data_IF_933401130187
#
_entry.id   IF_933401130187
#
_cell.length_a   1.000
_cell.length_b   1.000
_cell.length_c   1.000
_cell.angle_alpha   90.00
_cell.angle_beta   90.00
_cell.angle_gamma   90.00
#
_symmetry.space_group_name_H-M   'P 1'
#
loop_
_entity.id
_entity.type
_entity.pdbx_description
1 polymer ?
#
# COMPACT_ATOMS: atom_id res chain seq x y z
N UNK A 1 -17.49 -20.67 8.31
CA UNK A 1 -16.67 -20.50 9.13
C UNK A 1 -17.47 -19.55 10.03
N UNK A 2 -17.46 -20.21 11.85
CA UNK A 2 -18.01 -19.42 12.87
C UNK A 2 -16.83 -18.61 13.08
N UNK A 3 -17.01 -17.23 13.63
CA UNK A 3 -16.13 -16.92 14.60
C UNK A 3 -15.59 -17.53 15.78
N UNK A 4 -14.66 -17.61 16.18
CA UNK A 4 -14.21 -18.15 17.37
C UNK A 4 -14.89 -17.42 18.94
N UNK A 5 -14.93 -18.07 19.26
CA UNK A 5 -15.31 -17.13 21.24
C UNK A 5 -14.20 -16.13 21.40
N UNK A 6 -14.56 -14.78 21.81
CA UNK A 6 -13.58 -13.31 21.79
C UNK A 6 -12.47 -13.82 22.65
N UNK A 7 -12.77 -15.05 23.56
CA UNK A 7 -11.97 -15.45 24.89
C UNK A 7 -10.58 -16.16 23.83
N UNK A 8 -10.41 -16.35 22.53
CA UNK A 8 -9.66 -17.11 22.50
C UNK A 8 -8.63 -16.12 22.02
N UNK A 9 -9.04 -15.07 20.92
CA UNK A 9 -8.59 -13.60 20.53
C UNK A 9 -8.12 -12.93 21.78
N UNK A 10 -8.65 -12.48 22.49
CA UNK A 10 -8.06 -11.99 23.45
C UNK A 10 -7.37 -12.29 24.51
N UNK A 11 -7.35 -13.95 24.81
CA UNK A 11 -6.42 -14.61 25.69
C UNK A 11 -4.74 -14.38 24.56
N UNK A 12 -4.61 -14.72 23.37
CA UNK A 12 -3.84 -14.30 22.38
C UNK A 12 -3.53 -13.05 22.25
N UNK A 13 -3.98 -11.84 22.44
CA UNK A 13 -3.66 -10.33 22.02
C UNK A 13 -3.25 -9.97 23.56
N UNK A 14 -3.88 -10.21 24.50
CA UNK A 14 -2.84 -10.14 26.27
C UNK A 14 -1.56 -10.66 26.21
N UNK A 15 -1.11 -12.08 25.64
CA UNK A 15 0.23 -12.48 25.71
C UNK A 15 0.97 -11.89 24.32
N UNK A 16 0.42 -11.21 23.82
CA UNK A 16 1.61 -10.95 22.20
C UNK A 16 1.60 -9.41 22.34
N UNK A 17 0.63 -8.66 22.64
CA UNK A 17 0.29 -7.40 21.99
C UNK A 17 1.52 -6.30 22.74
N UNK A 18 2.32 -6.62 24.02
CA UNK A 18 3.66 -6.21 24.38
C UNK A 18 4.44 -6.33 23.96
N UNK A 19 4.99 -7.32 23.04
CA UNK A 19 5.79 -7.94 22.29
C UNK A 19 5.46 -7.16 20.74
N UNK A 20 4.18 -7.09 20.41
CA UNK A 20 4.25 -6.63 18.58
C UNK A 20 4.19 -5.03 19.17
N UNK A 21 3.66 -4.60 20.00
CA UNK A 21 3.71 -3.11 20.50
C UNK A 21 5.51 -2.39 20.35
N UNK A 22 6.22 -3.20 21.31
CA UNK A 22 7.87 -3.10 20.87
C UNK A 22 8.05 -3.14 19.54
N UNK A 23 7.72 -4.20 18.52
CA UNK A 23 8.16 -4.48 17.61
C UNK A 23 7.66 -3.00 16.28
N UNK A 24 6.50 -3.26 16.64
CA UNK A 24 5.90 -1.39 15.87
C UNK A 24 6.73 -0.22 16.42
N UNK A 25 6.95 -0.05 17.35
CA UNK A 25 8.10 1.41 18.16
C UNK A 25 8.75 1.20 17.14
N UNK A 26 9.74 0.16 17.10
CA UNK A 26 10.87 -0.25 16.02
C UNK A 26 10.68 0.44 14.88
N UNK A 27 9.57 -0.20 14.33
CA UNK A 27 9.07 0.14 13.03
C UNK A 27 8.78 1.47 12.54
N UNK A 28 8.05 2.66 13.56
CA UNK A 28 7.75 4.00 13.47
C UNK A 28 8.65 4.57 13.93
N UNK A 29 10.15 4.30 14.43
CA UNK A 29 10.20 4.99 15.69
C UNK A 29 9.78 6.53 16.28
N UNK A 30 7.98 6.34 16.38
CA UNK A 30 7.35 7.60 17.19
C UNK A 30 6.23 6.54 17.72
N UNK A 31 6.08 6.52 19.32
CA UNK A 31 5.12 5.69 20.06
C UNK A 31 3.89 6.16 19.50
N UNK A 32 3.11 7.41 19.13
CA UNK A 32 1.66 7.42 19.03
C UNK A 32 1.08 6.49 17.90
N UNK A 33 2.31 6.31 16.78
CA UNK A 33 2.34 5.72 15.43
C UNK A 33 2.35 4.39 15.78
N UNK A 34 3.27 3.74 16.76
CA UNK A 34 3.12 2.69 17.17
C UNK A 34 1.97 1.93 17.76
N UNK A 35 1.48 2.37 18.38
CA UNK A 35 0.01 2.39 19.55
C UNK A 35 -1.01 2.44 18.60
N UNK A 36 -0.63 2.89 16.87
CA UNK A 36 -1.70 3.04 16.17
C UNK A 36 -1.83 1.54 15.02
N UNK A 37 -0.52 1.59 14.74
CA UNK A 37 -0.05 0.41 14.26
C UNK A 37 -0.57 -0.75 14.43
N UNK A 38 -0.30 -1.18 15.84
CA UNK A 38 -0.60 -2.35 16.63
C UNK A 38 -1.56 -2.60 16.74
N UNK A 39 -2.57 -1.55 17.20
CA UNK A 39 -4.08 -1.45 17.60
C UNK A 39 -4.96 -2.30 16.16
N UNK A 40 -4.46 -1.43 14.85
CA UNK A 40 -4.99 -1.56 13.87
C UNK A 40 -4.34 -2.66 13.09
N UNK A 41 -3.43 -3.18 13.37
CA UNK A 41 -2.93 -4.72 13.12
C UNK A 41 -4.06 -6.21 13.63
N UNK A 42 -4.17 -5.66 14.93
CA UNK A 42 -5.19 -6.49 16.02
C UNK A 42 -6.43 -6.54 15.64
N UNK A 43 -7.30 -5.55 14.85
CA UNK A 43 -8.02 -4.99 14.43
C UNK A 43 -8.31 -5.97 13.07
N UNK A 44 -7.54 -6.09 12.12
CA UNK A 44 -7.14 -6.56 11.10
C UNK A 44 -7.19 -7.92 11.32
N UNK A 45 -6.62 -8.33 12.39
CA UNK A 45 -6.25 -9.86 12.49
C UNK A 45 -7.47 -10.41 13.36
N UNK A 46 -8.38 -9.53 14.14
CA UNK A 46 -9.38 -10.44 14.61
C UNK A 46 -10.34 -10.75 13.36
N UNK A 47 -10.80 -10.27 12.42
CA UNK A 47 -11.52 -10.28 11.19
C UNK A 47 -11.19 -11.81 10.44
N UNK A 48 -9.51 -12.22 10.51
CA UNK A 48 -9.08 -13.27 9.42
C UNK A 48 -9.02 -13.81 10.50
N UNK A 49 -8.91 -14.41 11.89
CA UNK A 49 -8.83 -14.79 13.14
C UNK A 49 -8.75 -16.16 12.54
N UNK A 50 -7.72 -17.29 12.42
CA UNK A 50 -7.62 -18.53 12.36
C UNK A 50 -8.26 -19.63 13.26
N UNK A 51 -8.75 -18.96 14.51
CA UNK A 51 -9.14 -19.73 15.41
C UNK A 51 -8.14 -20.71 15.88
N UNK A 52 -8.72 -22.11 16.52
CA UNK A 52 -8.09 -23.00 17.14
C UNK A 52 -6.67 -23.48 16.34
N UNK A 53 -6.03 -22.99 15.79
CA UNK A 53 -4.66 -23.26 14.57
C UNK A 53 -3.71 -23.27 15.74
N UNK A 54 -2.09 -23.41 15.65
CA UNK A 54 -1.56 -23.90 16.14
C UNK A 54 -0.71 -22.30 16.35
N UNK A 55 -0.10 -22.39 17.98
CA UNK A 55 0.03 -20.96 18.21
C UNK A 55 1.34 -19.75 16.98
N UNK A 56 1.66 -21.01 16.25
CA UNK A 56 2.74 -20.27 15.17
C UNK A 56 2.14 -20.02 14.45
N UNK A 57 0.70 -20.41 13.72
CA UNK A 57 -0.02 -19.89 12.76
C UNK A 57 -0.39 -18.60 12.81
N UNK A 58 -0.85 -18.56 14.45
CA UNK A 58 -1.92 -17.33 14.89
C UNK A 58 -0.44 -16.49 14.67
N UNK A 59 0.73 -16.30 15.40
CA UNK A 59 1.53 -15.34 15.54
C UNK A 59 2.58 -15.09 14.39
N UNK A 60 2.37 -15.87 12.85
CA UNK A 60 2.43 -15.41 11.64
C UNK A 60 1.41 -14.41 11.01
N UNK A 61 0.35 -14.70 11.53
CA UNK A 61 -0.78 -13.69 11.17
C UNK A 61 -0.71 -12.73 12.05
N UNK A 62 -0.44 -12.49 13.09
CA UNK A 62 -0.06 -11.16 14.14
C UNK A 62 0.52 -10.25 13.02
N UNK A 63 2.34 -10.72 12.91
CA UNK A 63 3.20 -10.50 12.46
C UNK A 63 3.36 -9.46 10.66
N UNK A 64 2.60 -10.40 9.78
CA UNK A 64 1.73 -10.13 8.90
C UNK A 64 1.14 -9.04 8.81
N UNK A 65 -0.33 -8.81 9.49
CA UNK A 65 -0.93 -7.82 10.27
C UNK A 65 -0.12 -6.36 10.50
N UNK A 66 0.69 -6.88 11.76
CA UNK A 66 1.46 -5.70 11.82
C UNK A 66 2.38 -4.79 10.73
N UNK A 67 3.19 -5.89 9.72
CA UNK A 67 3.79 -5.32 8.61
C UNK A 67 3.03 -4.45 7.72
N UNK A 68 1.60 -4.96 7.57
CA UNK A 68 0.84 -4.30 6.77
C UNK A 68 0.42 -3.43 7.25
N UNK A 69 -0.42 -3.26 8.20
CA UNK A 69 -0.40 -1.69 8.95
C UNK A 69 0.72 -0.76 9.17
N UNK A 70 1.63 -1.14 9.73
CA UNK A 70 3.02 -0.05 9.66
C UNK A 70 3.61 0.51 8.40
N UNK A 71 3.18 -0.89 7.36
CA UNK A 71 3.35 -0.09 5.33
C UNK A 71 2.48 0.96 5.28
N UNK A 72 1.20 1.03 5.49
CA UNK A 72 -0.31 2.08 5.46
C UNK A 72 0.24 2.98 6.14
N UNK A 73 0.60 2.81 7.58
CA UNK A 73 0.69 4.34 8.49
C UNK A 73 2.42 4.88 7.36
N UNK A 74 2.98 4.33 7.26
CA UNK A 74 4.26 5.12 6.54
C UNK A 74 3.60 5.92 5.01
N UNK A 75 2.63 4.95 4.26
CA UNK A 75 2.37 5.54 2.89
C UNK A 75 1.54 6.76 3.40
N UNK A 76 0.90 7.11 4.09
CA UNK A 76 0.01 7.82 5.03
C UNK A 76 0.50 9.28 5.00
N UNK A 77 1.73 9.22 5.94
CA UNK A 77 3.16 9.85 6.34
C UNK A 77 3.74 10.31 5.07
N UNK A 78 4.02 9.93 4.34
CA UNK A 78 4.47 10.16 2.85
C UNK A 78 3.73 11.28 2.29
N UNK A 79 2.47 11.03 2.31
CA UNK A 79 0.86 11.94 1.61
C UNK A 79 1.27 13.08 2.32
N UNK A 80 1.23 13.79 3.78
CA UNK A 80 0.55 14.52 4.44
C UNK A 80 1.88 14.86 4.87
N UNK A 81 3.35 14.05 4.92
CA UNK A 81 4.41 14.91 5.16
C UNK A 81 4.97 16.12 4.31
N UNK A 82 4.84 15.70 3.50
CA UNK A 82 5.59 16.72 1.72
C UNK A 82 4.63 18.23 2.07
N UNK A 83 3.68 18.35 2.84
CA UNK A 83 2.53 19.56 2.96
C UNK A 83 3.41 19.78 4.43
N UNK A 84 3.66 19.27 5.46
CA UNK A 84 4.16 19.83 6.73
C UNK A 84 5.68 19.64 6.96
N UNK A 85 6.48 19.45 6.12
CA UNK A 85 8.19 19.55 5.78
C UNK A 85 8.18 20.96 5.56
N UNK A 86 7.68 21.21 4.51
CA UNK A 86 7.32 23.04 3.51
C UNK A 86 7.26 24.06 5.04
N UNK A 87 6.55 23.49 5.77
CA UNK A 87 5.89 24.96 6.70
C UNK A 87 6.67 24.71 8.20
N UNK A 88 7.28 23.50 8.48
CA UNK A 88 8.07 23.68 9.50
C UNK A 88 9.73 23.69 9.36
N UNK A 89 10.17 23.19 8.36
CA UNK A 89 11.48 23.78 8.09
C UNK A 89 11.42 25.55 8.02
N UNK A 90 11.01 25.97 7.79
CA UNK A 90 11.08 27.82 8.02
C UNK A 90 11.02 28.04 8.79
N UNK A 91 10.25 27.77 10.14
CA UNK A 91 9.81 28.50 11.44
C UNK A 91 10.93 28.11 12.51
N UNK A 92 12.27 26.82 12.53
CA UNK A 92 12.99 26.09 13.71
C UNK A 92 14.55 26.19 12.90
N UNK A 93 15.09 27.55 12.95
CA UNK A 93 16.46 27.35 12.65
C UNK A 93 17.23 27.19 14.06
N UNK A 94 17.35 25.51 14.42
CA UNK A 94 18.01 24.79 15.15
C UNK A 94 18.96 23.99 14.66
N UNK A 95 20.22 24.38 14.87
CA UNK A 95 21.43 23.46 15.00
C UNK A 95 21.15 22.70 15.08
N UNK A 96 20.97 21.65 14.51
CA UNK A 96 21.05 19.80 14.89
C UNK A 96 22.32 19.25 15.59
N UNK A 97 21.95 19.06 16.72
CA UNK A 97 23.43 18.61 17.04
C UNK A 97 23.50 17.30 16.19
N UNK A 98 25.05 16.86 15.74
CA UNK A 98 25.01 15.25 15.23
C UNK A 98 24.47 14.37 16.69
N UNK A 99 23.89 13.23 15.94
CA UNK A 99 24.15 12.36 16.76
C UNK A 99 24.91 11.92 16.94
N UNK A 100 25.75 11.44 18.12
CA UNK A 100 26.64 10.30 18.17
C UNK A 100 26.15 8.70 18.97
N UNK A 101 27.22 7.53 18.59
CA UNK A 101 26.94 6.34 18.72
C UNK A 101 25.50 5.55 18.72
N UNK A 102 25.10 5.65 19.72
CA UNK A 102 23.69 5.05 19.68
C UNK A 102 22.73 5.19 19.02
N UNK A 103 22.81 6.45 19.46
CA UNK A 103 21.57 7.83 18.60
C UNK A 103 22.42 7.78 17.39
N UNK A 104 23.33 7.69 17.01
CA UNK A 104 23.57 7.70 14.94
C UNK A 104 23.05 6.77 14.38
N UNK A 105 23.34 5.35 15.04
CA UNK A 105 22.84 4.18 15.06
C UNK A 105 21.29 4.24 14.57
N UNK A 106 20.77 4.63 15.56
CA UNK A 106 19.20 4.24 15.82
C UNK A 106 18.23 5.65 14.55
N UNK A 107 19.19 6.90 14.36
CA UNK A 107 18.53 7.85 13.09
C UNK A 107 18.91 7.19 11.61
N UNK A 108 20.20 6.31 11.69
CA UNK A 108 20.57 5.37 10.48
C UNK A 108 19.14 4.60 10.36
N UNK A 109 18.59 3.72 11.32
CA UNK A 109 17.89 3.11 10.98
C UNK A 109 16.77 3.11 10.56
N UNK A 110 16.13 4.84 11.36
CA UNK A 110 14.84 5.06 10.96
C UNK A 110 15.04 6.10 9.86
N UNK A 111 16.10 6.03 9.09
CA UNK A 111 16.29 6.84 7.77
C UNK A 111 16.32 6.11 6.71
N UNK A 112 16.24 4.19 7.01
CA UNK A 112 16.30 3.12 6.05
C UNK A 112 15.06 3.46 5.62
N UNK A 113 15.01 2.82 4.23
CA UNK A 113 13.46 2.54 3.48
C UNK A 113 12.90 1.46 4.23
N UNK A 114 11.60 1.90 3.97
CA UNK A 114 10.58 0.88 5.15
C UNK A 114 10.64 -0.39 5.45
N UNK A 115 10.67 -1.09 4.16
CA UNK A 115 10.66 -2.34 3.77
C UNK A 115 12.14 -3.11 4.34
N UNK A 116 13.10 -2.09 4.04
CA UNK A 116 14.62 -2.37 4.70
C UNK A 116 14.63 -2.35 6.17
N UNK A 117 14.08 -1.66 6.71
CA UNK A 117 14.10 -1.26 8.33
C UNK A 117 13.48 -2.66 8.59
N UNK A 118 11.86 -2.78 7.95
CA UNK A 118 10.94 -3.55 8.74
C UNK A 118 11.71 -5.29 8.85
N UNK A 119 12.35 -5.61 7.41
CA UNK A 119 13.43 -6.60 7.12
C UNK A 119 14.48 -6.75 8.64
N UNK A 120 15.25 -5.70 8.77
CA UNK A 120 16.24 -5.63 9.57
C UNK A 120 15.93 -5.54 11.31
N UNK A 121 14.42 -5.32 11.24
CA UNK A 121 13.65 -4.93 12.66
C UNK A 121 13.13 -6.94 12.64
N UNK A 122 12.38 -7.29 11.90
CA UNK A 122 11.82 -9.05 12.27
C UNK A 122 13.06 -9.51 12.23
N UNK A 123 14.48 -9.58 11.61
CA UNK A 123 15.61 -10.44 11.61
C UNK A 123 16.25 -10.34 12.40
N UNK A 124 16.47 -9.08 13.02
CA UNK A 124 17.66 -9.01 14.14
C UNK A 124 17.06 -8.69 15.55
N UNK A 125 16.20 -7.87 15.56
CA UNK A 125 15.51 -7.78 16.86
C UNK A 125 14.60 -9.30 17.45
N UNK A 126 13.49 -9.60 16.45
CA UNK A 126 12.79 -10.94 16.33
C UNK A 126 13.44 -12.35 16.16
N UNK A 127 14.97 -11.77 15.96
CA UNK A 127 15.54 -13.00 15.54
C UNK A 127 15.11 -14.33 14.66
N UNK A 128 14.13 -13.49 13.02
CA UNK A 128 13.52 -14.36 12.40
C UNK A 128 14.55 -15.06 11.84
N UNK A 129 14.52 -16.08 11.42
CA UNK A 129 14.92 -16.59 9.81
C UNK A 129 14.33 -16.05 9.05
N UNK A 130 15.14 -16.17 7.61
CA UNK A 130 14.77 -15.00 5.95
C UNK A 130 13.33 -15.53 5.64
N UNK A 131 13.21 -16.73 5.93
CA UNK A 131 11.89 -17.58 5.22
C UNK A 131 10.44 -16.74 6.22
N UNK A 132 10.84 -16.72 7.51
CA UNK A 132 9.60 -16.37 8.68
C UNK A 132 9.74 -14.24 8.52
N UNK A 133 10.93 -14.10 8.09
CA UNK A 133 10.56 -12.81 7.97
C UNK A 133 10.22 -12.15 6.10
N UNK A 134 10.41 -13.45 5.45
CA UNK A 134 9.74 -13.07 4.28
C UNK A 134 8.35 -13.44 4.17
N UNK A 135 7.64 -14.08 5.26
CA UNK A 135 6.25 -14.27 4.89
C UNK A 135 5.31 -13.52 6.26
N UNK A 136 6.24 -12.75 7.05
CA UNK A 136 5.82 -11.58 7.72
C UNK A 136 5.41 -10.16 6.97
N UNK A 137 6.49 -9.96 6.15
CA UNK A 137 7.11 -8.82 5.00
C UNK A 137 6.46 -8.96 3.79
N UNK A 138 5.83 -10.38 3.13
CA UNK A 138 5.34 -10.47 1.94
C UNK A 138 6.13 -10.08 1.08
N UNK A 139 7.59 -10.71 1.16
CA UNK A 139 8.55 -10.73 0.28
C UNK A 139 9.09 -12.08 0.15
N UNK A 140 10.07 -12.30 -1.19
CA UNK A 140 10.49 -13.39 -1.28
C UNK A 140 11.52 -13.61 -0.48
N UNK A 141 11.93 -15.25 -0.15
CA UNK A 141 12.81 -15.43 1.12
C UNK A 141 14.07 -15.13 0.12
N UNK A 142 14.28 -15.24 -0.75
CA UNK A 142 15.76 -14.53 -1.80
C UNK A 142 16.07 -13.29 -1.58
N UNK A 143 14.94 -12.79 -1.47
CA UNK A 143 15.20 -11.13 -1.07
C UNK A 143 15.22 -10.90 0.22
N UNK A 144 15.10 -11.15 1.41
CA UNK A 144 15.78 -10.63 2.80
C UNK A 144 16.79 -10.37 2.96
N UNK A 145 17.75 -11.79 2.19
CA UNK A 145 19.03 -11.64 2.53
C UNK A 145 20.05 -10.72 2.08
N UNK A 146 18.93 -10.17 0.71
CA UNK A 146 20.12 -9.14 0.05
C UNK A 146 19.44 -7.92 0.56
N UNK A 147 18.01 -7.68 1.37
CA UNK A 147 17.31 -6.35 1.72
C UNK A 147 18.49 -6.44 3.14
N UNK A 148 18.78 -6.96 3.92
CA UNK A 148 19.32 -7.03 5.23
C UNK A 148 20.55 -6.56 4.92
N UNK A 149 21.57 -7.71 4.13
CA UNK A 149 22.18 -6.76 3.43
C UNK A 149 23.11 -5.55 3.54
N UNK A 150 22.02 -5.04 2.47
CA UNK A 150 22.00 -3.28 2.13
C UNK A 150 21.80 -2.96 2.58
N UNK A 151 19.98 -2.82 3.72
CA UNK A 151 20.85 -2.34 5.23
C UNK A 151 21.29 -2.01 6.22
N UNK A 152 22.13 -2.81 6.14
CA UNK A 152 23.55 -3.05 7.07
C UNK A 152 24.60 -2.31 6.46
N UNK A 153 24.44 -2.25 4.98
CA UNK A 153 25.98 -1.41 4.18
C UNK A 153 25.44 0.09 4.39
N UNK A 154 24.01 0.41 4.27
CA UNK A 154 23.68 1.64 4.73
C UNK A 154 23.58 2.32 5.82
N UNK A 155 23.53 1.43 7.03
CA UNK A 155 23.39 1.85 8.34
C UNK A 155 25.27 1.81 8.97
N UNK A 156 26.08 0.69 8.10
CA UNK A 156 27.29 1.21 8.08
C UNK A 156 27.93 2.44 7.66
N UNK A 157 27.40 3.03 6.32
CA UNK A 157 27.80 3.96 5.77
C UNK A 157 27.64 5.52 6.29
N UNK A 158 26.04 5.41 6.97
CA UNK A 158 26.18 6.62 8.05
C UNK A 158 26.69 6.75 9.64
N UNK A 159 26.68 5.53 9.77
CA UNK A 159 27.36 5.45 11.64
C UNK A 159 29.04 5.12 11.35
N UNK A 160 29.99 5.24 10.18
CA UNK A 160 31.22 5.26 9.49
C UNK A 160 31.79 4.46 10.82
N UNK A 161 33.13 3.63 10.55
CA UNK A 161 34.04 3.54 11.93
C UNK A 161 35.03 4.42 12.21
N UNK A 162 35.43 4.51 13.20
CA UNK A 162 36.31 5.19 13.99
C UNK A 162 37.51 4.82 13.68
N UNK A 163 38.01 3.94 12.22
CA UNK A 163 39.52 3.67 12.01
C UNK A 163 39.83 3.87 10.63
N UNK A 164 40.57 4.03 10.22
CA UNK A 164 41.48 4.63 9.06
C UNK A 164 41.52 3.41 7.79
N UNK A 165 41.29 1.51 8.34
CA UNK A 165 41.43 0.40 7.29
C UNK A 165 40.68 0.69 6.70
N UNK A 166 39.25 1.25 7.06
CA UNK A 166 37.85 0.90 6.29
C UNK A 166 37.73 1.69 4.85
N UNK A 167 38.50 2.77 4.67
CA UNK A 167 38.37 3.52 3.85
C UNK A 167 39.45 2.86 2.60
N UNK A 168 39.65 1.97 2.70
CA UNK A 168 40.20 1.23 1.46
C UNK A 168 38.89 0.61 0.68
N UNK A 169 37.26 0.70 1.00
CA UNK A 169 36.42 -0.10 0.34
C UNK A 169 36.60 -1.40 -0.21
N UNK A 170 36.72 -2.27 0.68
CA UNK A 170 36.41 -3.85 0.75
C UNK A 170 35.68 -3.66 2.36
N UNK A 171 34.74 -3.87 2.54
CA UNK A 171 33.78 -4.06 3.74
C UNK A 171 33.37 -5.54 3.64
N UNK A 172 34.26 -6.76 4.96
CA UNK A 172 34.17 -7.95 4.25
C UNK A 172 33.65 -8.88 4.96
N UNK A 173 33.06 -9.96 5.19
CA UNK A 173 32.21 -10.08 5.73
C UNK A 173 31.88 -10.00 7.41
N UNK A 174 33.16 -9.89 8.10
CA UNK A 174 33.15 -9.16 9.38
C UNK A 174 32.84 -7.70 9.64
N UNK A 175 33.09 -6.81 8.81
CA UNK A 175 32.65 -5.45 9.13
C UNK A 175 30.82 -5.57 9.15
N UNK A 176 30.76 -6.69 8.56
CA UNK A 176 28.90 -6.74 8.02
C UNK A 176 27.90 -7.25 9.61
N UNK A 177 28.84 -8.02 10.44
CA UNK A 177 28.59 -9.12 11.17
C UNK A 177 29.01 -7.95 12.47
N UNK A 178 29.90 -7.06 12.47
CA UNK A 178 30.01 -5.90 13.47
C UNK A 178 29.08 -4.98 13.87
N UNK A 179 28.39 -4.48 12.27
CA UNK A 179 27.21 -3.79 12.28
C UNK A 179 26.03 -4.30 12.40
N UNK A 180 25.99 -5.53 12.45
CA UNK A 180 24.57 -6.30 12.86
C UNK A 180 24.29 -6.35 14.12
N UNK A 181 25.75 -6.39 14.79
CA UNK A 181 25.85 -6.80 16.11
C UNK A 181 25.35 -5.19 16.64
N UNK A 182 26.11 -4.21 16.82
CA UNK A 182 25.66 -2.44 16.73
C UNK A 182 24.04 -2.63 16.35
N UNK A 183 23.52 -2.84 15.42
CA UNK A 183 22.07 -2.70 15.46
C UNK A 183 21.00 -3.31 16.21
N UNK A 184 21.56 -4.32 16.47
CA UNK A 184 20.75 -5.42 17.44
C UNK A 184 20.82 -4.92 18.84
N UNK A 185 21.83 -4.24 19.31
CA UNK A 185 21.77 -3.53 20.78
C UNK A 185 21.29 -2.07 20.52
N UNK A 186 21.14 -1.78 19.70
CA UNK A 186 20.56 -0.13 19.22
C UNK A 186 18.94 -0.85 19.35
N UNK A 187 18.54 -1.31 18.64
CA UNK A 187 16.92 -2.04 18.98
C UNK A 187 16.72 -2.83 20.78
N UNK A 188 17.89 -3.29 20.84
CA UNK A 188 17.53 -3.33 22.03
C UNK A 188 17.81 -2.62 23.19
N UNK A 189 18.33 -1.45 22.92
CA UNK A 189 18.06 -0.22 23.83
C UNK A 189 16.66 0.48 23.29
N UNK A 190 16.53 1.06 22.59
CA UNK A 190 14.94 1.84 22.15
C UNK A 190 13.77 0.72 22.30
N UNK A 191 13.75 -0.30 22.73
CA UNK A 191 12.40 -0.98 22.80
C UNK A 191 12.41 -0.95 24.35
N UNK A 192 13.17 -1.12 25.02
CA UNK A 192 13.01 -0.89 26.70
C UNK A 192 12.13 0.11 26.97
N UNK A 193 11.36 0.77 26.72
CA UNK A 193 10.11 1.55 27.30
C UNK A 193 9.41 0.84 27.71
N UNK A 194 8.37 1.11 28.80
CA UNK A 194 7.36 0.10 29.07
C UNK A 194 6.46 0.71 28.61
N UNK A 195 5.61 -0.23 27.77
CA UNK A 195 4.91 -0.50 26.90
C UNK A 195 3.21 -0.32 28.03
N UNK A 196 2.70 0.47 28.03
CA UNK A 196 1.40 0.29 28.76
C UNK A 196 -0.04 -0.23 27.98
N UNK A 197 0.39 -2.28 28.07
CA UNK A 197 -0.87 -2.80 27.32
C UNK A 197 -2.22 -2.45 27.39
N UNK A 198 -2.95 -1.95 28.18
CA UNK A 198 -4.08 -1.58 28.93
C UNK A 198 -5.06 -0.81 28.06
N UNK A 199 -4.39 0.38 28.04
CA UNK A 199 -5.16 1.19 26.84
C UNK A 199 -5.09 0.40 25.70
N UNK A 200 -4.31 0.13 25.10
CA UNK A 200 -4.58 -0.74 23.84
C UNK A 200 -4.85 -2.16 23.34
N UNK A 201 -5.24 -3.09 24.87
CA UNK A 201 -6.44 -3.39 24.51
C UNK A 201 -7.74 -3.44 24.88
N UNK A 202 -7.90 -2.15 25.52
CA UNK A 202 -8.90 -1.85 25.25
C UNK A 202 -9.59 -1.11 24.04
N UNK A 203 -8.99 -0.80 23.30
CA UNK A 203 -9.08 -0.01 22.25
C UNK A 203 -9.52 -1.61 21.33
N UNK A 204 -8.53 -2.41 20.91
CA UNK A 204 -8.53 -3.60 20.24
C UNK A 204 -9.85 -4.53 21.13
N UNK A 205 -10.52 -4.11 22.18
CA UNK A 205 -11.72 -4.71 22.35
C UNK A 205 -12.71 -3.92 22.20
N UNK A 206 -12.70 -2.92 22.05
CA UNK A 206 -13.48 -2.00 21.75
C UNK A 206 -13.65 -2.36 19.85
N UNK A 207 -12.87 -1.94 18.99
CA UNK A 207 -12.61 -2.48 17.49
C UNK A 207 -12.93 -3.61 17.54
N UNK A 208 -13.00 -4.71 18.39
CA UNK A 208 -13.74 -6.24 18.24
C UNK A 208 -15.08 -5.97 18.45
N UNK A 209 -15.47 -5.70 19.33
CA UNK A 209 -16.68 -5.52 20.02
C UNK A 209 -17.85 -5.40 18.71
N UNK A 210 -17.40 -3.77 18.18
CA UNK A 210 -18.63 -3.67 16.79
C UNK A 210 -18.75 -4.67 15.93
N UNK A 211 -18.20 -6.34 16.03
CA UNK A 211 -18.02 -7.20 15.02
C UNK A 211 -19.03 -8.29 15.99
N UNK A 212 -18.85 -8.67 16.42
CA UNK A 212 -19.94 -9.40 17.65
C UNK A 212 -21.37 -9.63 17.16
N UNK A 213 -21.98 -8.11 16.89
CA UNK A 213 -23.50 -7.39 17.58
C UNK A 213 -24.02 -7.82 15.72
N UNK A 214 -23.47 -7.84 14.93
CA UNK A 214 -23.76 -7.73 13.49
C UNK A 214 -24.15 -9.62 13.03
N UNK A 215 -23.99 -10.10 13.46
CA UNK A 215 -24.53 -11.99 13.37
C UNK A 215 -25.59 -12.38 14.18
N UNK A 216 -26.00 -11.59 15.32
CA UNK A 216 -27.19 -12.33 16.02
C UNK A 216 -28.33 -11.41 16.24
N UNK A 217 -28.93 -10.82 14.92
CA UNK A 217 -30.62 -10.24 14.88
C UNK A 217 -31.39 -10.96 14.06
N UNK A 218 -31.17 -12.15 14.15
CA UNK A 218 -32.70 -12.69 13.75
C UNK A 218 -33.86 -11.53 14.47
N UNK A 219 -34.48 -10.77 13.47
CA UNK A 219 -35.95 -9.88 13.64
C UNK A 219 -36.98 -10.65 14.02
N UNK A 220 -37.40 -10.74 15.63
CA UNK A 220 -39.08 -10.42 15.55
C UNK A 220 -39.18 -9.05 15.16
N UNK A 221 -40.28 -9.08 14.17
CA UNK A 221 -40.86 -7.85 13.44
C UNK A 221 -41.61 -7.18 14.50
N UNK A 222 -41.19 -6.17 14.83
CA UNK A 222 -42.20 -5.32 15.67
C UNK A 222 -42.25 -3.65 15.28
N UNK A 223 -43.31 -3.71 14.43
CA UNK A 223 -44.00 -2.40 14.24
C UNK A 223 -43.99 -1.51 15.58
N UNK A 224 -44.21 0.17 14.22
CA UNK A 224 -44.62 1.33 15.06
C UNK A 224 -44.25 1.57 16.66
N UNK A 225 -44.24 3.02 15.60
CA UNK A 225 -43.88 4.10 17.54
C UNK A 225 -43.27 5.45 16.91
N UNK A 226 -44.17 6.28 16.46
CA UNK A 226 -44.30 7.69 16.29
C UNK A 226 -42.56 8.37 15.72
N UNK A 227 -42.90 8.88 14.66
CA UNK A 227 -42.08 10.17 14.01
C UNK A 227 -41.78 11.15 15.33
N UNK A 228 -40.77 12.12 15.05
CA UNK A 228 -40.83 13.26 15.34
C UNK A 228 -39.76 13.86 14.62
N UNK A 229 -40.53 14.59 13.70
CA UNK A 229 -39.87 15.63 12.15
C UNK A 229 -39.69 17.15 13.05
N UNK A 230 -38.07 17.31 13.02
CA UNK A 230 -38.03 18.35 13.88
C UNK A 230 -37.14 19.06 12.58
N UNK A 231 -37.99 20.07 12.30
CA UNK A 231 -37.70 20.80 10.64
C UNK A 231 -36.98 22.20 11.64
N UNK A 232 -35.62 22.02 11.68
CA UNK A 232 -35.04 23.51 11.85
C UNK A 232 -34.81 23.88 10.45
N UNK A 233 -35.74 24.71 9.97
CA UNK A 233 -35.04 25.50 8.51
C UNK A 233 -34.13 26.23 8.52
N UNK A 234 -32.51 26.05 8.16
CA UNK A 234 -31.84 27.46 8.48
C UNK A 234 -31.46 27.84 6.86
N UNK A 235 -32.11 28.38 6.35
CA UNK A 235 -31.60 29.16 5.20
C UNK A 235 -30.83 30.39 5.31
N UNK A 236 -29.39 30.67 5.89
CA UNK A 236 -28.68 31.74 5.59
C UNK A 236 -27.66 31.87 4.74
N UNK A 237 -27.69 32.09 3.40
CA UNK A 237 -25.99 33.08 2.95
C UNK A 237 -25.02 32.47 2.76
N UNK A 238 -24.69 31.84 1.14
CA UNK A 238 -23.67 32.09 0.34
C UNK A 238 -23.38 33.42 0.61
N UNK A 239 -21.94 33.22 0.67
CA UNK A 239 -21.17 34.16 0.57
C UNK A 239 -19.55 34.92 1.61
N UNK A 240 -18.49 34.83 1.19
CA UNK A 240 -17.28 35.27 1.26
C UNK A 240 -15.85 34.03 1.58
N UNK A 241 -15.54 33.71 0.32
CA UNK A 241 -14.02 33.03 0.13
C UNK A 241 -13.49 34.74 0.18
N UNK A 242 -12.05 34.79 0.42
CA UNK A 242 -11.21 36.34 0.30
C UNK A 242 -10.93 35.81 -0.96
N UNK A 243 -10.71 37.23 -1.70
CA UNK A 243 -9.79 37.47 -2.76
C UNK A 243 -8.90 37.03 -2.69
N UNK A 244 -7.78 35.80 -3.11
CA UNK A 244 -6.44 36.10 -3.28
C UNK A 244 -5.91 37.20 -4.35
N UNK A 245 -4.79 37.78 -3.73
CA UNK A 245 -4.14 38.88 -4.63
C UNK A 245 -3.35 38.41 -5.70
N UNK A 246 -3.53 39.07 -6.85
CA UNK A 246 -3.09 38.84 -7.91
C UNK A 246 -1.64 38.89 -8.20
N UNK A 247 -1.20 37.31 -8.38
CA UNK A 247 0.27 37.42 -8.54
C UNK A 247 0.32 36.72 -9.79
N UNK A 248 -0.05 37.56 -10.60
CA UNK A 248 0.35 37.30 -12.14
C UNK A 248 1.93 36.38 -12.64
N UNK A 249 2.11 35.36 -11.72
CA UNK A 249 2.94 34.92 -12.35
C UNK A 249 2.91 33.90 -13.80
N UNK A 250 3.37 34.07 -14.34
CA UNK A 250 3.39 33.48 -16.08
C UNK A 250 2.79 32.12 -15.38
N UNK A 251 1.45 31.74 -16.13
CA UNK A 251 1.09 30.52 -16.77
C UNK A 251 2.36 29.26 -16.94
N UNK A 252 2.58 28.21 -16.12
CA UNK A 252 3.29 27.54 -16.79
C UNK A 252 2.59 26.44 -18.03
N UNK A 253 3.30 26.73 -18.94
CA UNK A 253 2.22 26.18 -20.19
C UNK A 253 1.82 24.77 -19.93
N UNK A 254 0.23 24.45 -20.27
CA UNK A 254 -0.30 23.77 -20.00
C UNK A 254 0.24 22.20 -20.59
N UNK A 255 0.66 21.40 -19.62
CA UNK A 255 1.78 20.29 -20.68
C UNK A 255 0.56 19.56 -21.27
N UNK A 256 1.18 19.75 -22.00
CA UNK A 256 0.57 18.95 -23.83
C UNK A 256 0.76 17.35 -23.20
N UNK A 257 -1.40 16.94 -23.68
CA UNK A 257 -1.62 15.71 -23.42
C UNK A 257 -0.17 14.80 -23.77
N UNK A 258 -0.01 13.82 -22.99
CA UNK A 258 0.77 12.67 -23.61
C UNK A 258 0.20 12.30 -25.07
N UNK A 259 0.96 12.70 -25.98
CA UNK A 259 0.34 11.28 -27.44
C UNK A 259 0.75 10.38 -27.28
N UNK A 260 -0.30 9.21 -27.65
CA UNK A 260 -0.25 8.16 -27.87
C UNK A 260 0.23 7.62 -29.57
N UNK A 261 0.62 6.39 -29.28
CA UNK A 261 1.33 6.27 -31.31
C UNK A 261 0.09 6.20 -31.64
N UNK A 262 -0.07 6.12 -33.16
CA UNK A 262 -1.27 6.18 -33.99
C UNK A 262 -1.89 4.97 -33.25
N UNK A 263 -3.32 4.62 -33.30
CA UNK A 263 -4.29 3.29 -33.28
C UNK A 263 -3.98 2.87 -32.14
N UNK A 264 -3.32 3.72 -31.28
CA UNK A 264 -2.92 3.51 -29.56
C UNK A 264 -3.75 4.36 -28.42
N UNK A 265 -4.20 4.01 -27.39
CA UNK A 265 -4.16 4.90 -26.02
C UNK A 265 -3.58 4.90 -24.82
N UNK A 266 -3.33 5.85 -24.15
CA UNK A 266 -2.04 5.47 -22.66
C UNK A 266 -3.62 5.15 -21.77
N UNK A 267 -2.99 3.85 -21.20
CA UNK A 267 -3.13 3.50 -20.04
C UNK A 267 -2.62 3.18 -18.76
N UNK A 268 -2.81 3.38 -17.77
CA UNK A 268 -1.68 3.74 -16.64
C UNK A 268 -2.31 2.97 -15.04
N UNK A 269 -1.46 2.70 -14.64
CA UNK A 269 -1.37 2.25 -12.99
C UNK A 269 -0.94 3.11 -12.08
N UNK A 270 -1.17 3.62 -11.01
CA UNK A 270 0.12 4.46 -10.13
C UNK A 270 0.71 5.27 -10.51
N UNK A 271 1.94 5.31 -11.38
CA UNK A 271 3.27 6.21 -11.88
C UNK A 271 2.85 5.77 -13.47
N UNK A 272 2.73 5.21 -13.97
CA UNK A 272 3.38 4.08 -15.24
C UNK A 272 2.39 4.21 -16.25
N UNK A 273 2.15 4.76 -17.42
CA UNK A 273 1.32 4.04 -18.83
C UNK A 273 1.73 3.54 -19.02
N UNK A 274 0.90 2.81 -20.45
CA UNK A 274 1.44 2.51 -21.16
C UNK A 274 0.56 2.24 -22.15
N UNK A 275 0.90 1.85 -23.84
CA UNK A 275 -0.16 2.38 -24.81
C UNK A 275 -0.85 0.81 -25.58
N UNK A 276 -1.57 1.10 -25.34
CA UNK A 276 -2.90 -0.32 -26.00
C UNK A 276 -3.63 0.30 -27.18
N UNK A 277 -4.03 -0.58 -28.31
CA UNK A 277 -4.83 -0.59 -28.78
C UNK A 277 -6.24 0.16 -28.51
N UNK A 278 -6.52 1.20 -29.21
CA UNK A 278 -7.57 1.79 -28.83
C UNK A 278 -9.13 0.91 -28.36
N UNK A 279 -9.06 0.06 -29.33
CA UNK A 279 -9.91 -1.58 -29.69
C UNK A 279 -10.07 -2.13 -28.40
N UNK A 280 -9.14 -2.03 -27.38
CA UNK A 280 -9.17 -2.68 -26.32
C UNK A 280 -10.29 -2.41 -25.12
N UNK A 281 -10.59 -3.43 -24.55
CA UNK A 281 -11.66 -3.17 -23.59
C UNK A 281 -11.12 -2.72 -22.06
N UNK A 282 -11.78 -2.31 -21.40
CA UNK A 282 -11.49 -2.09 -19.72
C UNK A 282 -12.16 -2.97 -19.10
N UNK A 283 -11.36 -3.84 -18.62
CA UNK A 283 -12.03 -4.83 -17.26
C UNK A 283 -12.98 -6.04 -18.43
N UNK A 284 -13.03 -6.43 -18.95
CA UNK A 284 -14.04 -7.01 -20.41
C UNK A 284 -13.16 -9.06 -19.57
N UNK A 285 -13.83 -8.94 -18.68
CA UNK A 285 -13.47 -10.24 -17.84
C UNK A 285 -14.36 -11.36 -17.63
N UNK A 286 -14.89 -12.01 -18.02
CA UNK A 286 -15.57 -13.31 -17.61
C UNK A 286 -15.83 -14.54 -16.78
N UNK A 287 -15.80 -14.39 -15.19
CA UNK A 287 -15.28 -15.95 -14.84
C UNK A 287 -13.71 -15.26 -14.54
N UNK A 288 -13.37 -14.24 -14.22
CA UNK A 288 -11.74 -13.88 -14.28
C UNK A 288 -10.78 -14.19 -15.50
N UNK A 289 -11.70 -14.90 -16.60
CA UNK A 289 -11.04 -15.03 -18.02
C UNK A 289 -11.37 -13.58 -18.90
N UNK A 290 -10.40 -13.44 -19.67
CA UNK A 290 -10.47 -12.43 -21.07
C UNK A 290 -11.62 -13.31 -22.12
N UNK A 291 -12.44 -11.97 -21.81
CA UNK A 291 -13.44 -12.75 -22.82
C UNK A 291 -13.29 -11.70 -24.52
N UNK A 292 -12.48 -10.85 -24.01
CA UNK A 292 -11.90 -10.03 -25.15
C UNK A 292 -10.54 -9.07 -24.93
N UNK A 293 -10.13 -8.69 -26.20
CA UNK A 293 -8.59 -7.97 -25.80
C UNK A 293 -8.74 -6.56 -24.72
N UNK A 294 -7.96 -6.71 -24.06
CA UNK A 294 -8.67 -5.77 -22.95
C UNK A 294 -7.37 -5.71 -21.85
N UNK A 295 -8.07 -4.43 -20.52
CA UNK A 295 -6.83 -3.94 -20.00
C UNK A 295 -7.74 -4.04 -18.30
N UNK A 296 -7.51 -5.01 -17.63
CA UNK A 296 -7.26 -5.09 -16.47
C UNK A 296 -7.22 -4.90 -15.16
N UNK A 297 -7.52 -4.35 -14.17
CA UNK A 297 -7.31 -3.81 -13.01
C UNK A 297 -7.77 -4.08 -11.77
N UNK A 298 -7.42 -4.41 -10.69
CA UNK A 298 -7.65 -4.61 -9.17
C UNK A 298 -8.99 -4.53 -8.93
N UNK A 299 -10.07 -3.57 -9.41
CA UNK A 299 -11.26 -3.67 -9.24
C UNK A 299 -12.42 -4.72 -10.08
N UNK A 300 -11.99 -4.83 -11.28
CA UNK A 300 -12.34 -6.18 -12.16
C UNK A 300 -12.74 -7.30 -11.10
N UNK A 301 -14.13 -7.60 -10.97
CA UNK A 301 -14.77 -8.76 -10.28
C UNK A 301 -14.30 -10.14 -10.70
N UNK A 302 -13.72 -10.67 -10.06
CA UNK A 302 -13.14 -11.94 -10.39
C UNK A 302 -14.36 -12.89 -9.58
N UNK A 303 -15.30 -12.68 -10.39
CA UNK A 303 -16.53 -13.88 -9.88
C UNK A 303 -15.68 -15.23 -10.28
N UNK A 304 -15.80 -16.42 -9.52
CA UNK A 304 -15.12 -17.64 -9.46
C UNK A 304 -14.93 -18.28 -11.21
N UNK A 305 -14.32 -18.95 -11.63
CA UNK A 305 -13.95 -20.43 -11.71
C UNK A 305 -14.55 -20.75 -13.05
N UNK A 306 -14.42 -20.45 -13.88
CA UNK A 306 -14.50 -20.72 -15.37
C UNK A 306 -13.13 -21.03 -16.07
N UNK A 307 -13.41 -21.81 -17.24
CA UNK A 307 -11.77 -22.32 -18.61
C UNK A 307 -11.54 -20.90 -18.65
N UNK A 308 -10.22 -20.39 -18.87
CA UNK A 308 -9.51 -19.40 -19.90
C UNK A 308 -10.03 -19.53 -21.13
N UNK A 309 -10.57 -18.61 -21.70
CA UNK A 309 -10.63 -18.71 -22.95
C UNK A 309 -9.09 -18.47 -23.89
N UNK A 310 -8.86 -19.30 -24.67
CA UNK A 310 -7.62 -18.88 -25.28
C UNK A 310 -7.55 -18.01 -26.32
N UNK A 311 -6.90 -16.96 -26.74
CA UNK A 311 -6.36 -16.04 -27.75
C UNK A 311 -7.18 -14.74 -27.76
N UNK A 312 -7.30 -13.68 -26.43
CA UNK A 312 -6.91 -12.57 -25.93
C UNK A 312 -5.72 -11.85 -25.84
N UNK A 313 -6.11 -10.99 -25.88
CA UNK A 313 -4.46 -10.12 -25.59
C UNK A 313 -4.99 -9.29 -24.44
N UNK A 314 -3.67 -9.15 -23.09
CA UNK A 314 -4.36 -8.67 -22.09
C UNK A 314 -3.10 -8.01 -21.23
N UNK A 315 -3.79 -6.72 -20.71
CA UNK A 315 -2.90 -6.58 -19.36
C UNK A 315 -3.32 -6.37 -18.34
N UNK A 316 -2.75 -7.02 -17.16
CA UNK A 316 -3.21 -7.30 -16.05
C UNK A 316 -2.61 -6.53 -14.79
N UNK A 317 -2.72 -5.44 -14.16
CA UNK A 317 -2.24 -4.78 -13.16
C UNK A 317 -2.54 -5.54 -11.92
N UNK A 318 -1.15 -5.62 -11.06
CA UNK A 318 -1.95 -6.76 -9.76
C UNK A 318 -1.13 -5.56 -8.74
N UNK A 319 -2.30 -5.07 -7.64
CA UNK A 319 -1.90 -4.66 -6.23
C UNK A 319 -2.24 -5.29 -5.40
N UNK A 320 -1.26 -6.01 -4.31
CA UNK A 320 0.07 -6.28 -4.51
C UNK A 320 -0.03 -6.80 -5.47
N UNK A 321 1.71 -7.08 -6.31
CA UNK A 321 1.94 -8.12 -6.78
C UNK A 321 1.49 -9.46 -6.92
N UNK A 322 1.18 -9.94 -7.54
CA UNK A 322 1.09 -11.87 -7.33
C UNK A 322 2.49 -11.82 -6.60
N UNK A 323 2.81 -13.33 -5.47
CA UNK A 323 3.78 -13.80 -5.14
C UNK A 323 4.57 -14.34 -6.29
N UNK A 324 6.15 -14.31 -6.24
CA UNK A 324 6.92 -14.88 -7.66
C UNK A 324 6.40 -16.15 -7.24
N UNK A 325 6.11 -16.95 -8.53
CA UNK A 325 6.08 -18.90 -8.24
C UNK A 325 7.35 -18.58 -7.88
N UNK A 326 8.11 -19.36 -6.67
CA UNK A 326 9.26 -20.01 -7.16
C UNK A 326 9.93 -20.77 -8.58
N UNK A 327 9.31 -20.83 -9.69
CA UNK A 327 9.17 -21.52 -10.56
C UNK A 327 9.68 -20.96 -11.63
N UNK A 328 9.56 -19.16 -11.73
CA UNK A 328 9.56 -18.12 -12.72
C UNK A 328 10.90 -17.41 -12.33
N UNK A 329 11.89 -17.29 -13.78
CA UNK A 329 13.25 -17.25 -13.56
C UNK A 329 13.08 -15.69 -13.01
N UNK A 330 14.35 -15.27 -12.20
CA UNK A 330 14.49 -14.24 -11.27
C UNK A 330 14.04 -13.02 -12.93
N UNK A 331 13.55 -11.85 -12.43
CA UNK A 331 13.40 -10.89 -13.61
C UNK A 331 15.07 -10.15 -13.72
N UNK A 332 15.03 -9.76 -14.88
CA UNK A 332 16.42 -9.58 -15.21
C UNK A 332 15.71 -7.73 -15.87
N UNK A 333 16.23 -7.00 -15.41
CA UNK A 333 16.65 -5.57 -16.19
C UNK A 333 16.20 -5.87 -17.77
N UNK A 334 14.87 -5.29 -17.71
CA UNK A 334 14.55 -5.21 -19.85
C UNK A 334 14.53 -3.74 -20.19
N UNK A 335 14.21 -2.92 -19.38
CA UNK A 335 14.64 -1.67 -19.92
C UNK A 335 14.71 -0.33 -18.85
N UNK A 336 14.12 0.85 -18.91
CA UNK A 336 14.19 2.21 -17.93
C UNK A 336 12.75 2.83 -18.55
N UNK A 337 12.08 3.19 -17.52
CA UNK A 337 10.91 3.81 -17.44
C UNK A 337 11.25 5.19 -16.29
N UNK A 338 11.52 6.48 -16.54
CA UNK A 338 12.09 7.67 -16.32
C UNK A 338 13.35 7.57 -15.34
N UNK A 339 13.66 7.46 -14.56
CA UNK A 339 14.57 7.30 -13.76
C UNK A 339 14.93 6.20 -13.24
N UNK A 340 14.01 4.98 -13.82
CA UNK A 340 13.64 3.57 -12.72
C UNK A 340 13.67 2.37 -13.78
N UNK A 341 14.85 1.68 -13.25
CA UNK A 341 14.86 0.16 -13.82
C UNK A 341 13.37 -0.56 -13.80
N UNK A 342 12.81 -0.80 -15.09
CA UNK A 342 12.43 -1.62 -15.33
C UNK A 342 12.64 -3.01 -15.16
N UNK A 343 12.16 -4.38 -14.04
CA UNK A 343 12.73 -5.98 -14.37
C UNK A 343 11.15 -6.27 -14.92
N UNK A 344 11.48 -7.28 -15.51
CA UNK A 344 10.75 -8.06 -16.30
C UNK A 344 11.57 -9.69 -16.56
N UNK A 345 10.42 -10.60 -16.12
CA UNK A 345 10.70 -11.87 -16.87
C UNK A 345 11.20 -12.00 -18.39
N UNK A 346 11.85 -12.81 -19.17
CA UNK A 346 11.60 -12.63 -19.89
C UNK A 346 10.38 -13.36 -20.60
N UNK A 347 9.73 -13.05 -22.17
CA UNK A 347 9.00 -13.49 -23.09
C UNK A 347 9.16 -14.68 -22.78
N UNK A 348 8.04 -15.62 -22.11
CA UNK A 348 7.71 -16.88 -22.55
C UNK A 348 6.68 -17.57 -22.51
N UNK A 349 6.37 -18.68 -23.60
CA UNK A 349 5.85 -18.99 -24.21
C UNK A 349 4.75 -20.23 -22.94
N UNK A 350 3.66 -19.69 -22.55
CA UNK A 350 2.62 -20.99 -22.44
C UNK A 350 0.95 -21.57 -23.23
N UNK A 351 0.83 -22.50 -23.09
CA UNK A 351 -0.43 -22.65 -23.54
C UNK A 351 -1.47 -21.53 -24.07
N UNK A 352 -1.74 -20.79 -23.54
CA UNK A 352 -2.54 -19.65 -23.75
C UNK A 352 -1.80 -18.46 -24.62
N UNK A 353 -0.46 -18.52 -25.35
CA UNK A 353 0.49 -17.79 -25.96
C UNK A 353 1.69 -17.56 -25.44
N UNK A 354 1.87 -16.15 -25.55
CA UNK A 354 3.13 -15.37 -24.97
C UNK A 354 2.81 -14.35 -23.37
N UNK A 355 3.57 -14.46 -22.63
CA UNK A 355 3.46 -14.09 -21.48
C UNK A 355 4.61 -13.27 -21.21
N UNK A 356 4.19 -12.03 -20.87
CA UNK A 356 5.66 -10.97 -19.70
C UNK A 356 5.41 -10.68 -18.53
N UNK A 357 5.80 -10.79 -17.30
CA UNK A 357 5.59 -10.01 -16.53
C UNK A 357 6.56 -8.80 -15.70
N UNK A 358 6.00 -7.59 -15.53
CA UNK A 358 7.31 -6.30 -15.76
C UNK A 358 7.10 -5.50 -13.92
N UNK A 359 7.96 -5.32 -13.80
CA UNK A 359 7.97 -4.77 -12.35
C UNK A 359 8.87 -3.64 -12.02
N UNK A 360 8.23 -2.36 -11.55
CA UNK A 360 8.83 -1.32 -11.29
C UNK A 360 9.10 -0.75 -9.76
N UNK A 361 10.37 -1.67 -9.53
CA UNK A 361 10.49 -1.31 -8.16
C UNK A 361 10.29 0.11 -7.26
N UNK A 362 9.63 0.18 -6.75
CA UNK A 362 8.69 1.05 -5.73
C UNK A 362 7.15 1.73 -6.05
N UNK A 363 7.03 1.04 -7.10
CA UNK A 363 5.36 1.37 -7.74
C UNK A 363 4.59 0.62 -6.84
N UNK A 364 4.97 -0.31 -6.44
CA UNK A 364 4.04 -1.34 -5.58
C UNK A 364 3.25 -2.13 -6.09
N UNK A 365 2.75 -2.40 -7.16
CA UNK A 365 2.20 -2.99 -8.27
C UNK A 365 3.32 -3.79 -9.43
N UNK A 366 2.55 -4.61 -9.49
CA UNK A 366 3.16 -5.38 -11.07
C UNK A 366 2.56 -5.24 -12.40
N UNK A 367 2.80 -5.05 -13.77
CA UNK A 367 2.38 -5.76 -14.74
C UNK A 367 2.56 -6.82 -15.48
N UNK A 368 1.29 -7.87 -16.11
CA UNK A 368 1.07 -8.56 -16.85
C UNK A 368 1.09 -8.51 -18.12
N UNK A 369 1.60 -8.71 -19.26
CA UNK A 369 1.02 -8.73 -20.32
C UNK A 369 0.95 -10.15 -21.33
N UNK A 370 -0.35 -10.39 -21.98
CA UNK A 370 -0.56 -11.76 -22.58
C UNK A 370 -0.96 -11.85 -24.13
N UNK A 371 -0.39 -12.51 -24.68
CA UNK A 371 -1.19 -12.25 -25.91
C UNK A 371 -0.57 -13.05 -26.42
N UNK A 372 -1.55 -14.22 -28.12
CA UNK A 372 -0.78 -15.56 -28.94
C UNK A 372 0.14 -14.35 -29.46
N UNK A 373 0.53 -13.29 -29.44
CA UNK A 373 1.27 -12.43 -30.72
C UNK A 373 2.06 -12.26 -29.63
N UNK A 374 3.65 -13.03 -29.82
CA UNK A 374 4.55 -12.54 -29.53
C UNK A 374 4.97 -10.56 -29.60
N UNK A 375 4.60 -10.39 -30.28
CA UNK A 375 5.28 -8.99 -30.86
C UNK A 375 3.76 -7.87 -30.13
N UNK A 376 3.10 -8.19 -29.75
CA UNK A 376 1.92 -7.53 -28.75
C UNK A 376 2.78 -7.70 -27.69
N UNK A 377 3.14 -8.46 -27.53
CA UNK A 377 3.88 -8.38 -25.81
C UNK A 377 4.81 -7.52 -25.51
N UNK A 378 5.91 -7.71 -26.63
CA UNK A 378 7.38 -6.89 -26.78
C UNK A 378 6.69 -5.45 -27.08
N UNK A 379 5.66 -5.15 -28.01
CA UNK A 379 5.66 -3.63 -28.14
C UNK A 379 5.37 -3.24 -27.17
N UNK A 380 3.93 -3.50 -26.61
CA UNK A 380 3.09 -3.14 -25.10
C UNK A 380 4.57 -2.85 -23.97
N UNK A 381 5.19 -3.87 -23.87
CA UNK A 381 6.13 -3.68 -22.93
C UNK A 381 7.01 -2.30 -23.01
N UNK A 382 7.67 -2.59 -24.25
CA UNK A 382 8.68 -1.39 -24.57
C UNK A 382 8.06 -0.14 -24.39
N UNK A 383 6.31 0.36 -24.76
CA UNK A 383 5.91 1.48 -24.45
C UNK A 383 5.63 1.84 -23.54
N UNK A 384 5.84 1.42 -22.35
CA UNK A 384 6.04 1.84 -20.76
C UNK A 384 6.41 2.77 -20.71
N UNK A 385 6.05 3.87 -19.42
CA UNK A 385 7.14 4.90 -19.66
C UNK A 385 5.99 5.89 -18.42
N UNK A 386 6.89 6.48 -17.44
CA UNK A 386 6.59 7.09 -16.64
C UNK A 386 5.24 8.28 -16.89
N UNK A 387 3.98 8.79 -15.73
CA UNK A 387 3.12 9.64 -15.86
C UNK A 387 3.31 10.89 -16.15
N UNK A 388 3.51 11.81 -17.02
CA UNK A 388 4.15 13.41 -17.18
C UNK A 388 3.47 14.14 -16.12
N UNK A 389 4.34 14.99 -15.88
CA UNK A 389 4.23 15.74 -14.44
C UNK A 389 2.97 16.54 -15.03
N UNK A 390 2.17 16.91 -14.08
CA UNK A 390 0.90 17.58 -14.65
C UNK A 390 -0.72 16.74 -14.55
N UNK A 391 0.03 15.40 -14.75
CA UNK A 391 -1.04 13.91 -15.36
C UNK A 391 -0.99 13.30 -14.05
N UNK A 392 -2.20 12.10 -13.75
CA UNK A 392 -2.53 11.64 -12.84
C UNK A 392 -3.28 10.23 -13.35
N UNK A 393 -2.96 9.06 -13.14
CA UNK A 393 -4.13 7.87 -13.32
C UNK A 393 -4.93 7.97 -12.52
N UNK A 394 -6.39 7.44 -13.11
CA UNK A 394 -7.41 7.80 -12.50
C UNK A 394 -7.45 6.34 -11.57
N UNK A 395 -7.67 6.01 -10.40
CA UNK A 395 -7.26 4.80 -9.67
C UNK A 395 -8.59 4.17 -9.50
N UNK A 396 -8.31 2.50 -9.90
CA UNK A 396 -9.64 1.94 -9.49
C UNK A 396 -10.54 1.90 -8.38
N UNK A 397 -11.63 2.56 -8.38
CA UNK A 397 -12.64 2.56 -6.69
C UNK A 397 -13.37 1.70 -7.27
N UNK A 398 -14.14 1.41 -8.37
CA UNK A 398 -15.74 0.26 -7.93
C UNK A 398 -15.00 -0.57 -7.31
N UNK A 399 -16.19 -1.22 -6.48
CA UNK A 399 -16.46 -2.33 -5.65
C UNK A 399 -15.85 -1.70 -4.11
N UNK A 400 -15.07 -1.04 -3.82
CA UNK A 400 -14.50 0.04 -2.61
C UNK A 400 -15.59 0.48 -1.69
N UNK A 401 -14.88 0.94 -0.59
CA UNK A 401 -16.29 1.58 0.07
C UNK A 401 -15.61 3.07 0.22
N UNK A 402 -16.55 4.17 -0.25
CA UNK A 402 -16.70 5.30 -0.36
C UNK A 402 -15.54 6.03 0.15
N UNK A 403 -15.48 5.59 2.02
CA UNK A 403 -13.93 6.21 2.42
C UNK A 403 -12.74 5.41 1.82
N UNK A 404 -12.64 4.41 1.04
CA UNK A 404 -11.38 3.88 0.64
C UNK A 404 -10.94 4.60 -0.59
N UNK A 405 -11.85 4.29 -1.77
CA UNK A 405 -11.95 5.13 -2.77
C UNK A 405 -12.00 6.60 -2.64
N UNK A 406 -11.92 7.63 -1.82
CA UNK A 406 -12.23 9.21 -1.17
C UNK A 406 -10.67 9.14 -0.93
N UNK A 407 -9.77 8.37 -0.58
CA UNK A 407 -8.48 8.32 -0.21
C UNK A 407 -7.82 7.68 -1.49
N UNK A 408 -8.07 6.91 -1.94
CA UNK A 408 -7.28 6.68 -3.67
C UNK A 408 -7.19 7.72 -4.65
N UNK A 409 -8.61 8.59 -4.36
CA UNK A 409 -8.84 9.70 -5.88
C UNK A 409 -7.46 10.93 -4.96
N UNK A 410 -7.16 11.19 -3.77
CA UNK A 410 -6.90 12.33 -2.74
C UNK A 410 -5.27 11.93 -3.21
N UNK A 411 -5.62 10.46 -2.56
CA UNK A 411 -3.89 10.21 -3.23
C UNK A 411 -3.09 10.58 -4.95
N UNK A 412 -4.00 10.23 -5.86
CA UNK A 412 -3.83 10.53 -7.09
C UNK A 412 -4.12 11.88 -7.28
N UNK A 413 -4.42 12.81 -6.48
CA UNK A 413 -4.91 14.59 -6.52
C UNK A 413 -5.81 14.67 -7.50
N UNK A 414 -6.83 14.06 -7.24
CA UNK A 414 -8.06 14.52 -7.81
C UNK A 414 -9.19 14.49 -7.36
N UNK A 415 -10.03 15.43 -7.74
CA UNK A 415 -11.17 15.88 -6.86
C UNK A 415 -12.38 15.11 -6.92
N UNK A 416 -12.69 14.80 -5.94
CA UNK A 416 -13.71 13.41 -5.51
C UNK A 416 -15.12 14.33 -5.93
N UNK A 417 -16.15 14.16 -6.64
CA UNK A 417 -17.79 14.10 -6.56
C UNK A 417 -18.62 13.53 -6.53
N UNK A 418 -19.20 13.17 -5.26
CA UNK A 418 -20.36 11.94 -5.24
C UNK A 418 -21.79 12.90 -5.71
N UNK A 419 -22.33 11.83 -6.84
CA UNK A 419 -23.58 12.00 -6.87
C UNK A 419 -24.52 11.27 -6.06
N UNK A 420 -25.57 11.69 -5.70
CA UNK A 420 -27.10 10.81 -4.52
C UNK A 420 -26.21 10.33 -3.61
N UNK A 421 -26.14 11.32 -2.62
CA UNK A 421 -25.77 11.14 -1.26
C UNK A 421 -27.72 11.05 -0.21
N UNK A 422 -28.26 10.39 -0.47
CA UNK A 422 -29.42 10.30 0.22
C UNK A 422 -28.88 9.43 1.65
N UNK A 423 -28.92 9.50 2.61
CA UNK A 423 -28.56 9.15 4.04
C UNK A 423 -26.89 8.72 4.50
N UNK A 424 -26.31 9.78 4.19
CA UNK A 424 -24.81 9.35 5.24
C UNK A 424 -25.36 9.76 6.62
N UNK A 425 -25.95 9.63 7.28
CA UNK A 425 -26.29 9.89 8.67
C UNK A 425 -26.59 7.99 9.39
N UNK A 426 -25.58 7.78 10.05
CA UNK A 426 -25.10 6.44 10.95
C UNK A 426 -24.06 5.91 10.73
N UNK A 427 -23.80 5.52 11.82
CA UNK A 427 -22.39 4.39 11.60
C UNK A 427 -22.59 3.14 11.07
N UNK A 428 -23.73 2.84 10.22
CA UNK A 428 -23.63 1.55 9.49
C UNK A 428 -22.34 2.42 7.74
N UNK A 429 -22.03 0.95 7.68
CA UNK A 429 -20.76 0.93 6.83
C UNK A 429 -20.95 1.57 5.39
N UNK A 430 -20.14 2.47 4.82
CA UNK A 430 -20.76 3.11 4.02
C UNK A 430 -20.51 1.98 2.49
N UNK A 431 -21.42 2.54 1.85
CA UNK A 431 -21.68 1.43 0.72
C UNK A 431 -20.70 0.93 -0.32
N UNK A 432 -20.79 0.62 -0.93
CA UNK A 432 -19.28 0.54 -1.93
C UNK A 432 -19.93 1.16 -3.10
N UNK A 433 -18.54 2.00 -3.94
CA UNK A 433 -18.96 2.53 -4.98
C UNK A 433 -19.46 1.93 -6.31
N UNK A 434 -20.76 2.03 -7.25
CA UNK A 434 -21.13 1.15 -7.79
C UNK A 434 -20.58 1.77 -9.55
N UNK A 435 -20.11 2.71 -9.39
CA UNK A 435 -19.73 3.32 -10.83
C UNK A 435 -19.16 4.72 -10.32
N UNK A 436 -18.53 4.64 -11.59
CA UNK A 436 -17.49 6.21 -11.88
C UNK A 436 -17.61 6.50 -13.08
N UNK A 437 -17.63 7.68 -13.56
CA UNK A 437 -17.40 8.62 -14.43
C UNK A 437 -16.77 8.22 -15.98
N UNK A 438 -15.26 8.35 -14.75
CA UNK A 438 -13.65 8.12 -15.97
C UNK A 438 -13.25 6.95 -15.40
N UNK A 439 -12.89 5.87 -16.63
CA UNK A 439 -12.62 4.67 -16.20
C UNK A 439 -11.48 3.99 -15.97
N UNK A 440 -10.89 3.54 -14.69
CA UNK A 440 -9.44 3.32 -14.31
C UNK A 440 -8.37 2.87 -15.04
N UNK A 441 -7.53 3.62 -14.81
CA UNK A 441 -6.60 3.65 -15.40
C UNK A 441 -6.16 4.89 -16.67
N UNK A 442 -7.25 5.43 -16.54
CA UNK A 442 -7.13 7.11 -17.84
C UNK A 442 -5.98 7.83 -17.00
N UNK A 443 -5.55 8.28 -17.95
CA UNK A 443 -4.59 9.92 -17.71
C UNK A 443 -5.64 11.02 -17.65
N UNK A 444 -5.24 11.79 -16.98
CA UNK A 444 -6.25 12.59 -16.44
C UNK A 444 -5.50 14.17 -15.91
N UNK A 445 -5.48 15.46 -15.92
CA UNK A 445 -4.97 16.36 -15.55
C UNK A 445 -4.84 16.32 -14.20
N UNK A 446 -4.13 16.33 -13.07
CA UNK A 446 -3.90 16.69 -11.77
C UNK A 446 -5.25 17.55 -11.36
N UNK A 447 -5.97 17.82 -10.57
CA UNK A 447 -7.56 18.43 -9.96
C UNK A 447 -8.70 17.95 -10.86
N UNK A 448 -8.45 17.28 -11.88
CA UNK A 448 -9.49 16.61 -12.47
C UNK A 448 -10.32 16.40 -11.54
N UNK A 449 -12.15 15.96 -11.72
CA UNK A 449 -13.15 15.98 -11.26
C UNK A 449 -13.65 14.70 -11.76
N UNK A 450 -13.52 13.45 -10.52
CA UNK A 450 -13.96 12.15 -10.64
C UNK A 450 -15.19 12.04 -9.87
N UNK A 451 -16.77 11.69 -10.36
CA UNK A 451 -17.71 11.28 -9.83
C UNK A 451 -17.74 9.59 -9.68
N UNK A 452 -17.92 9.93 -8.07
CA UNK A 452 -18.61 8.43 -7.83
C UNK A 452 -19.88 8.34 -7.46
N UNK A 453 -20.66 7.30 -7.98
CA UNK A 453 -21.87 6.86 -7.23
C UNK A 453 -21.83 5.88 -6.69
N UNK A 454 -23.17 6.03 -5.40
CA UNK A 454 -23.03 4.87 -4.01
C UNK A 454 -24.60 4.90 -4.46
N UNK A 455 -25.03 3.75 -4.29
CA UNK A 455 -26.24 2.94 -4.03
C UNK A 455 -26.78 3.80 -2.81
N UNK A 456 -27.91 4.38 -2.64
CA UNK A 456 -28.83 4.66 -1.90
C UNK A 456 -29.36 3.40 -1.30
N UNK A 457 -29.26 3.45 0.20
CA UNK A 457 -29.97 2.18 1.13
C UNK A 457 -30.70 2.44 2.04
#
# INVERSE_FOLDING_TARGET
>A
MRPPPATDFDAFAVRHLRRLAQVADLLTGDRVEADRVVVDAFIVMSRTWPGRVDSQAQLRAARRSLAVSARRTHRRRGSTGQEAALVLADELGTAAATPEGADAVWQAVLDLAPRDRMVLVWHLFEQLPDSAVAQAVGAPALVVGRRVRRGLDQVGMTVGPTTEDEIAGRRDAGGRDQVAAQVAACLEQHHRGEVDVEPLLARIRTGTAGISSRRSRTRPALLAGAATVLVLASVVAVRWWPDQPDARAALPTSPSFPVAPPGTRLVGYGDVAVAVPTRWEHNAVSCGSEGSDTVIYPDAAVEGGCATSPGASSITFADPPPYPSPYRAAPDEVGEVGDRVVLGTAVSRTDAGYEQTLLVPGSGFSMVVRSPDRSVVVEVAASMRVVPDGFTVVPPCRGQRLRDAAADLADARLKLVVDQASTLSGNRGQPPVTFQNIDSGQLVPIGSRIELFVPSF
#
